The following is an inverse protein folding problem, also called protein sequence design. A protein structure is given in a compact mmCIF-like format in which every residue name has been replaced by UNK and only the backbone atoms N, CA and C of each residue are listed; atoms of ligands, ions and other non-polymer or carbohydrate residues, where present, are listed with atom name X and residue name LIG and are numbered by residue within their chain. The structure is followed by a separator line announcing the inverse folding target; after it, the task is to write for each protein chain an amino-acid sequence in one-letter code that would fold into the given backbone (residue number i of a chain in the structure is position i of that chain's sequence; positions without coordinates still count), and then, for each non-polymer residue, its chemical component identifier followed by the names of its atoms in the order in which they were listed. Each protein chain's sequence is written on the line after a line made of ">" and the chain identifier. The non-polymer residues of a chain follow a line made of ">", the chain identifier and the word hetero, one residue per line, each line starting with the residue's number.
data_IF_283004325459
#
_entry.id   IF_283004325459
#
_cell.length_a   1.000
_cell.length_b   1.000
_cell.length_c   1.000
_cell.angle_alpha   90.00
_cell.angle_beta   90.00
_cell.angle_gamma   90.00
#
_symmetry.space_group_name_H-M   'P 1'
#
loop_
_entity.id
_entity.type
_entity.pdbx_description
1 polymer ?
#
# COMPACT_ATOMS: atom_id res chain seq x y z
N UNK A 1 14.16 0.98 7.43
CA UNK A 1 13.06 1.15 6.91
C UNK A 1 12.14 0.09 6.38
N UNK A 2 10.67 -0.11 7.19
CA UNK A 2 10.20 -1.32 6.98
C UNK A 2 8.96 -0.96 5.37
N UNK A 3 8.75 -1.96 4.77
CA UNK A 3 7.84 -1.48 3.77
C UNK A 3 6.78 -2.90 3.85
N UNK A 4 5.88 -2.16 3.24
CA UNK A 4 4.60 -2.92 3.47
C UNK A 4 4.01 -3.76 1.99
N UNK A 5 3.62 -4.81 1.83
CA UNK A 5 3.13 -5.29 0.55
C UNK A 5 1.64 -4.63 0.63
N UNK A 6 1.65 -3.76 -1.02
CA UNK A 6 0.32 -3.46 -1.01
C UNK A 6 -0.23 -4.62 -2.31
N UNK A 7 -1.83 -3.74 -2.57
CA UNK A 7 -2.15 -4.96 -3.72
C UNK A 7 -1.51 -4.74 -5.24
N UNK A 8 -0.58 -3.81 -5.40
CA UNK A 8 0.01 -3.64 -6.58
C UNK A 8 0.91 -4.38 -6.71
N UNK A 9 1.79 -4.65 -5.78
CA UNK A 9 2.94 -5.29 -5.38
C UNK A 9 2.54 -6.65 -5.46
N UNK A 10 1.48 -7.01 -4.87
CA UNK A 10 1.19 -8.48 -5.21
C UNK A 10 0.58 -8.61 -6.64
N UNK A 11 -0.24 -7.43 -7.46
CA UNK A 11 -0.47 -7.67 -8.56
C UNK A 11 0.66 -7.90 -9.62
N UNK A 12 2.18 -7.43 -9.03
CA UNK A 12 3.36 -7.40 -9.80
C UNK A 12 4.13 -8.45 -10.00
N UNK A 13 4.11 -8.78 -8.46
CA UNK A 13 4.65 -10.14 -8.37
C UNK A 13 3.91 -11.49 -9.60
N UNK A 14 2.79 -11.40 -9.13
CA UNK A 14 1.42 -12.34 -9.69
C UNK A 14 2.27 -12.40 -11.37
N UNK A 15 2.05 -10.93 -11.62
CA UNK A 15 2.31 -10.89 -12.79
C UNK A 15 3.66 -11.54 -13.73
N UNK A 16 5.03 -11.42 -12.72
CA UNK A 16 6.14 -11.79 -13.07
C UNK A 16 6.18 -13.68 -12.52
N UNK A 17 5.44 -14.06 -11.89
CA UNK A 17 4.97 -15.30 -11.65
C UNK A 17 3.91 -16.22 -13.05
N UNK A 18 4.11 -15.33 -13.73
CA UNK A 18 2.79 -15.74 -15.18
C UNK A 18 1.50 -16.05 -14.79
N UNK A 19 0.86 -14.93 -13.82
CA UNK A 19 0.00 -15.75 -13.08
C UNK A 19 -0.99 -13.52 -13.15
N UNK A 20 -2.55 -14.29 -13.77
CA UNK A 20 -3.47 -12.69 -13.42
C UNK A 20 -2.61 -11.86 -14.01
N UNK A 21 -1.85 -11.73 -15.21
CA UNK A 21 -1.30 -10.20 -16.20
C UNK A 21 -1.91 -9.78 -16.31
N UNK A 22 -3.46 -9.58 -16.45
CA UNK A 22 -4.33 -8.53 -17.33
C UNK A 22 -4.73 -8.00 -16.06
N UNK A 23 -4.50 -7.87 -14.64
CA UNK A 23 -5.49 -7.63 -13.76
C UNK A 23 -3.96 -6.58 -13.53
N UNK A 24 -2.63 -6.81 -13.81
CA UNK A 24 -1.61 -6.07 -13.28
C UNK A 24 -1.09 -4.94 -14.45
N UNK A 25 -1.66 -5.19 -15.55
CA UNK A 25 -1.44 -4.24 -16.31
C UNK A 25 -2.84 -3.19 -16.58
N UNK A 26 -4.25 -3.70 -16.36
CA UNK A 26 -5.23 -2.63 -16.42
C UNK A 26 -4.67 -1.56 -14.94
N UNK A 27 -4.01 -2.09 -13.90
CA UNK A 27 -3.74 -1.12 -13.03
C UNK A 27 -2.88 -0.45 -13.00
N UNK A 28 -2.72 -0.27 -14.22
CA UNK A 28 -1.10 0.60 -14.32
C UNK A 28 0.23 0.03 -14.04
N UNK A 29 0.13 -1.18 -14.19
CA UNK A 29 1.14 -2.00 -14.44
C UNK A 29 2.40 -1.48 -16.12
N UNK A 30 1.63 -1.49 -16.86
CA UNK A 30 2.05 -1.02 -18.94
C UNK A 30 3.32 0.62 -18.11
N UNK A 31 2.76 0.91 -17.13
CA UNK A 31 3.53 2.52 -16.49
C UNK A 31 4.71 1.74 -16.15
N UNK A 32 4.70 0.90 -15.46
CA UNK A 32 6.01 0.57 -14.58
C UNK A 32 6.88 -0.57 -15.71
N UNK A 33 6.27 -1.46 -16.21
CA UNK A 33 6.99 -1.82 -16.96
C UNK A 33 8.15 -0.95 -17.87
N UNK A 34 7.03 0.33 -18.33
CA UNK A 34 8.13 1.20 -19.21
C UNK A 34 8.93 1.82 -18.62
N UNK A 35 9.14 2.03 -17.19
CA UNK A 35 9.63 2.88 -16.43
C UNK A 35 11.19 1.87 -16.38
N UNK A 36 10.97 0.47 -16.17
CA UNK A 36 12.24 -0.54 -15.65
C UNK A 36 13.04 -0.54 -17.55
N UNK A 37 12.22 -0.46 -18.69
CA UNK A 37 12.58 -0.35 -19.47
C UNK A 37 13.56 0.51 -20.22
N UNK A 38 12.87 1.91 -19.52
CA UNK A 38 13.79 2.98 -19.75
C UNK A 38 15.17 3.25 -18.80
N UNK A 39 15.24 2.70 -17.82
CA UNK A 39 16.27 2.78 -17.09
C UNK A 39 17.09 1.48 -17.38
N UNK A 40 16.75 0.25 -18.28
CA UNK A 40 17.66 -0.34 -18.51
C UNK A 40 18.84 -0.26 -19.16
N UNK A 41 19.65 -1.00 -19.09
CA UNK A 41 21.24 -0.46 -19.56
C UNK A 41 21.82 -1.17 -21.03
N UNK A 42 20.99 -2.40 -20.90
CA UNK A 42 21.09 -3.87 -21.92
C UNK A 42 20.41 -4.49 -22.28
N UNK A 43 20.36 -5.05 -23.45
CA UNK A 43 18.72 -6.04 -23.52
C UNK A 43 19.65 -7.36 -22.81
N UNK A 44 20.82 -7.38 -22.49
CA UNK A 44 21.22 -8.62 -22.06
C UNK A 44 21.14 -8.63 -20.26
N UNK A 45 20.90 -7.48 -19.66
CA UNK A 45 20.40 -7.40 -18.30
C UNK A 45 18.59 -7.92 -18.02
N UNK A 46 18.61 -8.11 -16.95
CA UNK A 46 17.12 -8.69 -16.32
C UNK A 46 16.39 -7.08 -16.32
N UNK A 47 14.85 -7.33 -17.08
CA UNK A 47 14.06 -6.52 -17.03
C UNK A 47 14.65 -5.68 -15.16
N UNK A 48 13.81 -6.41 -14.46
CA UNK A 48 13.75 -5.97 -13.16
C UNK A 48 14.70 -6.76 -12.51
N UNK A 49 15.91 -5.51 -12.05
CA UNK A 49 17.31 -5.86 -11.11
C UNK A 49 16.58 -6.95 -10.27
N UNK A 50 17.54 -7.32 -9.94
CA UNK A 50 17.78 -8.54 -8.11
C UNK A 50 17.40 -8.28 -7.43
N UNK A 51 18.21 -7.08 -6.78
CA UNK A 51 18.17 -5.82 -5.57
C UNK A 51 16.59 -5.48 -5.70
N UNK A 52 16.03 -5.67 -6.73
CA UNK A 52 14.29 -4.87 -6.74
C UNK A 52 13.38 -6.24 -6.40
N UNK A 53 13.39 -7.70 -7.10
CA UNK A 53 13.04 -8.63 -6.45
C UNK A 53 13.24 -9.13 -4.84
N UNK A 54 14.60 -8.73 -4.18
CA UNK A 54 14.91 -8.93 -2.94
C UNK A 54 13.81 -8.01 -2.25
N UNK A 55 13.97 -6.66 -2.67
CA UNK A 55 12.97 -5.49 -1.98
C UNK A 55 11.63 -6.11 -1.81
N UNK A 56 10.86 -6.56 -3.40
CA UNK A 56 9.69 -7.05 -2.85
C UNK A 56 9.47 -8.27 -2.09
N UNK A 57 10.62 -9.07 -2.47
CA UNK A 57 10.83 -10.89 -1.34
C UNK A 57 10.70 -10.36 0.29
N UNK A 58 10.60 -8.43 0.19
CA UNK A 58 11.39 -8.55 1.94
C UNK A 58 10.17 -7.81 2.61
N UNK A 59 9.10 -7.44 1.57
CA UNK A 59 8.08 -6.87 2.04
C UNK A 59 6.79 -7.21 3.37
N UNK A 60 6.47 -6.55 4.24
CA UNK A 60 5.83 -7.18 5.32
C UNK A 60 4.60 -7.40 4.86
N UNK A 61 3.36 -8.19 5.22
CA UNK A 61 1.83 -7.64 5.16
C UNK A 61 1.56 -6.88 6.36
N UNK A 62 2.01 -6.61 7.70
CA UNK A 62 1.60 -5.69 8.32
C UNK A 62 3.26 -5.26 9.12
N UNK A 63 3.16 -4.40 9.95
CA UNK A 63 3.82 -3.91 10.94
C UNK A 63 3.06 -3.42 12.23
N UNK A 64 3.79 -4.33 13.61
CA UNK A 64 3.15 -3.95 14.71
C UNK A 64 3.60 -3.21 15.74
N UNK A 65 3.31 -2.14 16.33
CA UNK A 65 3.73 -1.80 17.43
C UNK A 65 2.66 -1.61 18.61
N UNK A 66 3.03 -1.08 19.87
CA UNK A 66 2.88 -1.02 20.80
C UNK A 66 1.33 -0.93 20.83
N UNK A 67 1.07 0.07 20.72
CA UNK A 67 -1.00 1.12 20.05
C UNK A 67 -1.40 1.34 18.72
N UNK A 68 -0.40 0.59 17.76
CA UNK A 68 -0.72 0.27 16.36
C UNK A 68 -0.47 -0.60 15.74
N UNK A 69 -1.25 -0.56 14.43
CA UNK A 69 -1.11 -1.95 13.94
C UNK A 69 -1.09 -0.82 12.25
N UNK A 70 -0.18 -1.38 11.58
CA UNK A 70 0.29 -0.81 10.33
C UNK A 70 0.09 -1.89 9.10
N UNK A 71 -0.96 -1.29 8.27
CA UNK A 71 -1.17 -2.54 7.04
C UNK A 71 -1.54 -1.79 5.66
N UNK A 72 -1.39 -2.50 4.73
CA UNK A 72 -2.08 -1.75 3.73
C UNK A 72 -3.55 -1.50 3.09
N UNK A 73 -4.47 -2.04 3.48
CA UNK A 73 -6.12 -1.71 3.63
C UNK A 73 -6.40 -1.82 4.63
N UNK A 74 -6.21 -2.66 5.35
CA UNK A 74 -7.18 -3.04 6.48
C UNK A 74 -7.33 -4.66 7.67
N UNK A 75 -8.13 -5.01 8.29
CA UNK A 75 -8.36 -6.32 8.75
C UNK A 75 -9.89 -6.69 8.44
N UNK A 76 -10.14 -7.78 8.23
CA UNK A 76 -11.57 -8.38 8.67
C UNK A 76 -11.64 -8.13 9.80
N UNK A 77 -12.82 -7.51 10.51
CA UNK A 77 -13.74 -7.98 11.90
C UNK A 77 -13.89 -9.14 11.98
N UNK A 78 -13.93 -9.45 13.28
CA UNK A 78 -14.28 -11.04 13.87
C UNK A 78 -13.28 -11.48 13.73
N UNK A 79 -12.44 -11.58 13.02
CA UNK A 79 -10.95 -12.31 12.90
C UNK A 79 -10.01 -11.56 13.66
N UNK A 80 -9.20 -12.33 14.62
CA UNK A 80 -7.92 -12.12 15.18
C UNK A 80 -6.64 -11.94 14.09
N UNK A 81 -5.95 -10.85 14.80
CA UNK A 81 -4.98 -10.59 13.80
C UNK A 81 -3.72 -11.13 13.30
N UNK A 82 -3.65 -12.29 14.20
CA UNK A 82 -2.57 -13.45 13.47
C UNK A 82 -3.21 -14.19 12.61
N UNK A 83 -4.43 -14.46 12.27
CA UNK A 83 -5.72 -15.32 11.26
C UNK A 83 -6.24 -13.91 10.49
N UNK A 84 -5.69 -12.67 9.91
CA UNK A 84 -5.95 -12.34 8.72
C UNK A 84 -5.16 -12.78 7.79
N UNK A 85 -6.09 -13.17 6.38
CA UNK A 85 -5.46 -13.41 5.59
C UNK A 85 -4.67 -12.09 4.49
N UNK A 86 -3.58 -12.41 4.17
CA UNK A 86 -3.36 -11.45 3.02
C UNK A 86 -4.07 -10.91 2.31
N UNK A 87 -5.08 -11.02 1.60
CA UNK A 87 -5.85 -11.02 0.74
C UNK A 87 -7.04 -9.45 1.15
N UNK A 88 -7.57 -9.61 2.06
CA UNK A 88 -8.25 -8.82 3.01
C UNK A 88 -6.98 -7.11 3.55
N UNK A 89 -5.40 -7.86 4.06
CA UNK A 89 -4.67 -7.26 4.44
C UNK A 89 -4.37 -6.01 3.11
N UNK A 90 -4.84 -6.54 1.91
CA UNK A 90 -4.08 -5.54 0.35
C UNK A 90 -5.21 -5.18 -0.04
N UNK A 91 -6.85 -5.55 0.05
CA UNK A 91 -7.85 -5.42 -0.22
C UNK A 91 -8.98 -4.81 0.08
N UNK A 92 -9.02 -5.26 1.06
CA UNK A 92 -10.33 -4.69 2.21
C UNK A 92 -10.94 -3.03 1.62
N UNK A 93 -12.16 -3.07 1.98
CA UNK A 93 -12.73 -1.61 1.89
C UNK A 93 -13.96 -1.62 2.58
N UNK A 94 -14.78 -1.24 2.39
CA UNK A 94 -16.28 -0.81 2.78
C UNK A 94 -16.26 -1.50 4.09
N UNK A 95 -16.05 -2.84 4.31
CA UNK A 95 -15.87 -4.45 5.61
C UNK A 95 -15.43 -3.38 6.60
N UNK A 96 -14.22 -2.94 6.37
CA UNK A 96 -13.02 -2.31 7.31
C UNK A 96 -13.42 -1.08 7.69
N UNK A 97 -13.70 -0.04 6.63
CA UNK A 97 -14.08 1.27 6.44
C UNK A 97 -14.96 1.47 7.88
N UNK A 98 -15.92 0.98 7.30
CA UNK A 98 -17.33 1.04 8.09
C UNK A 98 -17.51 0.70 9.30
N UNK A 99 -16.61 -0.21 9.67
CA UNK A 99 -17.11 -1.32 11.16
C UNK A 99 -16.05 -0.17 12.17
N UNK A 100 -17.54 -0.39 12.94
CA UNK A 100 -16.69 -0.25 14.27
C UNK A 100 -16.33 -0.85 15.61
N UNK A 101 -15.10 -1.49 15.12
CA UNK A 101 -14.75 -2.90 15.48
C UNK A 101 -13.65 -2.34 16.60
N UNK A 102 -13.16 -3.39 17.76
CA UNK A 102 -12.06 -3.01 17.95
C UNK A 102 -10.90 -4.13 17.80
N UNK A 103 -10.19 -3.58 17.06
CA UNK A 103 -8.84 -3.88 16.54
C UNK A 103 -7.50 -4.87 18.02
N UNK A 104 -8.14 -3.92 19.04
CA UNK A 104 -7.10 -3.96 20.48
C UNK A 104 -5.93 -2.53 19.88
N UNK A 105 -6.14 -2.11 19.02
CA UNK A 105 -5.00 -1.18 18.39
C UNK A 105 -5.28 -0.85 17.57
N UNK A 106 -4.81 0.70 17.10
CA UNK A 106 -5.24 2.34 16.15
C UNK A 106 -4.77 1.02 14.69
N UNK A 107 -5.35 1.07 13.82
CA UNK A 107 -4.80 0.46 12.59
C UNK A 107 -4.71 1.78 11.51
N UNK A 108 -3.10 1.70 10.73
CA UNK A 108 -3.20 2.67 10.36
C UNK A 108 -2.86 2.40 8.87
N UNK A 109 -3.63 2.66 7.66
CA UNK A 109 -3.68 1.93 6.43
C UNK A 109 -4.00 3.02 5.15
N UNK A 110 -3.92 2.67 4.53
CA UNK A 110 -3.80 2.76 2.80
C UNK A 110 -4.59 2.43 2.11
N UNK A 111 -4.81 2.43 0.83
CA UNK A 111 -5.52 1.38 -0.37
C UNK A 111 -6.83 2.19 -0.94
N UNK A 112 -7.46 2.53 0.03
CA UNK A 112 -8.45 3.13 0.06
C UNK A 112 -8.90 5.36 0.17
N UNK A 113 -8.41 5.78 -1.22
CA UNK A 113 -8.20 6.95 -0.95
C UNK A 113 -9.26 7.96 -0.35
N UNK A 114 -8.69 9.44 0.57
CA UNK A 114 -9.33 10.04 0.98
C UNK A 114 -8.64 12.04 0.08
N UNK A 115 -9.97 12.14 0.61
CA UNK A 115 -9.76 13.65 0.22
C UNK A 115 -8.56 14.31 1.19
N UNK A 116 -8.42 14.10 2.57
CA UNK A 116 -7.70 14.64 3.56
C UNK A 116 -7.86 13.17 4.53
N UNK A 117 -6.49 12.88 5.26
CA UNK A 117 -6.43 12.19 6.43
C UNK A 117 -7.91 11.37 7.03
N UNK A 118 -8.10 10.31 7.21
CA UNK A 118 -9.20 9.99 8.12
C UNK A 118 -8.80 9.42 9.44
N UNK A 119 -9.40 10.23 10.05
CA UNK A 119 -9.48 9.89 11.71
C UNK A 119 -10.36 9.29 12.22
N UNK A 120 -10.24 7.97 12.54
CA UNK A 120 -11.05 7.43 13.67
C UNK A 120 -10.67 7.18 15.26
N UNK A 121 -11.34 6.73 16.02
CA UNK A 121 -10.97 5.89 17.23
C UNK A 121 -9.98 5.00 17.27
N UNK A 122 -10.27 3.78 16.20
CA UNK A 122 -9.53 2.78 15.83
C UNK A 122 -8.76 2.55 14.46
N UNK A 123 -8.84 3.87 13.56
CA UNK A 123 -7.99 3.47 12.66
C UNK A 123 -7.81 5.18 11.92
N UNK A 124 -7.01 5.38 10.87
CA UNK A 124 -6.54 6.29 10.35
C UNK A 124 -5.94 5.87 9.11
N UNK A 125 -6.86 6.44 8.04
CA UNK A 125 -6.31 6.38 6.55
C UNK A 125 -5.71 7.54 6.23
N UNK A 126 -3.93 6.77 5.72
CA UNK A 126 -3.25 8.35 5.58
C UNK A 126 -3.48 7.73 3.91
N UNK A 127 -3.88 7.71 3.05
CA UNK A 127 -3.80 7.48 1.38
C UNK A 127 -4.60 8.93 1.12
N UNK A 128 -4.41 9.49 0.88
CA UNK A 128 -4.90 11.14 0.18
C UNK A 128 -5.01 11.31 -1.01
N UNK A 129 -4.70 10.03 -2.10
CA UNK A 129 -4.86 9.92 -3.77
C UNK A 129 -3.61 10.82 -4.22
N UNK A 130 -2.28 10.47 -3.88
CA UNK A 130 -1.64 11.43 -4.24
C UNK A 130 -1.36 11.55 -6.25
N UNK A 131 -1.70 10.38 -6.69
CA UNK A 131 -2.03 9.58 -7.89
C UNK A 131 -2.89 10.57 -8.76
N UNK A 132 -3.87 10.74 -7.88
CA UNK A 132 -5.54 11.39 -8.31
C UNK A 132 -5.13 12.66 -8.64
N UNK A 133 -3.94 13.41 -8.52
CA UNK A 133 -3.68 15.34 -8.16
C UNK A 133 -3.68 15.29 -6.93
N UNK A 134 -3.81 14.79 -5.70
CA UNK A 134 -4.29 15.31 -4.53
C UNK A 134 -2.64 15.33 -3.81
N UNK A 135 -2.17 14.53 -2.47
CA UNK A 135 -1.46 14.91 -1.70
C UNK A 135 -0.71 13.24 -1.64
N UNK A 136 0.67 13.64 -1.73
CA UNK A 136 1.23 12.69 -0.63
C UNK A 136 1.16 12.83 1.04
N UNK A 137 0.60 11.80 1.96
CA UNK A 137 0.35 12.38 3.11
C UNK A 137 1.63 11.37 3.98
N UNK A 138 2.18 11.97 5.22
CA UNK A 138 3.07 11.40 6.35
C UNK A 138 2.35 11.77 7.56
N UNK A 139 2.08 10.49 8.82
CA UNK A 139 1.39 10.51 9.32
C UNK A 139 2.78 10.87 10.47
N UNK A 140 3.39 11.68 11.22
CA UNK A 140 4.16 11.61 12.46
C UNK A 140 3.90 10.74 13.67
N UNK A 141 4.21 9.64 13.98
CA UNK A 141 3.91 9.61 15.20
C UNK A 141 4.11 9.74 16.71
N UNK A 142 3.94 10.79 16.50
CA UNK A 142 5.11 12.18 18.24
C UNK A 142 3.80 12.09 19.42
N UNK A 143 3.99 12.70 20.10
CA UNK A 143 2.60 12.85 21.71
C UNK A 143 1.28 13.37 20.90
N UNK A 144 1.66 14.29 19.85
CA UNK A 144 0.87 15.33 19.06
C UNK A 144 -0.22 14.36 18.26
N UNK A 145 0.53 13.80 17.40
CA UNK A 145 0.55 12.77 16.15
C UNK A 145 -0.04 14.27 15.02
N UNK A 146 0.96 14.10 13.91
CA UNK A 146 1.27 15.36 13.47
C UNK A 146 1.18 14.51 11.96
N UNK A 147 -0.08 14.94 10.72
CA UNK A 147 0.33 15.49 9.50
C UNK A 147 1.29 16.11 8.67
N UNK A 148 2.03 15.62 8.16
CA UNK A 148 2.75 16.35 6.56
C UNK A 148 2.16 16.38 5.51
N UNK A 149 2.00 16.94 4.36
CA UNK A 149 1.38 17.17 3.13
C UNK A 149 2.50 17.18 1.81
N UNK A 150 2.84 16.65 1.38
CA UNK A 150 3.08 17.57 0.09
C UNK A 150 2.26 17.00 -1.29
N UNK A 151 1.54 18.24 -1.97
CA UNK A 151 0.87 17.86 -3.01
C UNK A 151 1.84 17.70 -4.06
N UNK A 152 1.07 16.95 -5.08
CA UNK A 152 1.51 16.00 -6.57
C UNK A 152 1.26 16.70 -7.35
N UNK A 153 2.63 16.84 -8.14
CA UNK A 153 2.81 17.43 -9.25
C UNK A 153 1.70 17.09 -9.97
N UNK A 154 0.63 17.63 -10.86
CA UNK A 154 0.10 17.54 -11.89
C UNK A 154 1.40 16.87 -13.49
N UNK A 155 0.66 15.73 -13.74
CA UNK A 155 1.15 15.61 -14.88
C UNK A 155 0.36 15.68 -15.71
N UNK A 156 0.69 16.94 -16.82
CA UNK A 156 0.07 17.35 -17.57
C UNK A 156 0.14 15.99 -18.71
N UNK A 157 -0.92 15.17 -19.05
CA UNK A 157 -1.10 14.13 -19.98
C UNK A 157 -1.06 14.52 -21.74
#
# INVERSE_FOLDING_TARGET
>A
VECLIGNHEQMFLDYLSGINSQNFLLNGGTSTLRSYKEVRQSEKDPLIPSSHLDFFSSLLPMIEFEQYYIVHAGFRPDIRIEDQDLFDMIWIRDEFIYADYDFGKVVIFGHTPFNRPMVMKNKIGIDTGAVYGNCLTCLELSEERKFHSVGSKSFDS
#
